data_IF_807472978829
#
_entry.id   IF_807472978829
#
_cell.length_a   1.000
_cell.length_b   1.000
_cell.length_c   1.000
_cell.angle_alpha   90.00
_cell.angle_beta   90.00
_cell.angle_gamma   90.00
#
_symmetry.space_group_name_H-M   'P 1'
#
loop_
_entity.id
_entity.type
_entity.pdbx_description
1 polymer ?
#
# COMPACT_ATOMS: atom_id res chain seq x y z
N UNK A 1 -6.30 -15.06 -16.70
CA UNK A 1 -5.63 -15.67 -15.96
C UNK A 1 -4.22 -15.80 -15.66
N UNK A 2 -3.85 -14.97 -15.28
CA UNK A 2 -2.05 -14.63 -14.90
C UNK A 2 -1.61 -15.35 -14.04
N UNK A 3 -0.78 -16.41 -14.56
CA UNK A 3 -0.10 -17.41 -14.00
C UNK A 3 1.42 -17.15 -13.63
N UNK A 4 1.59 -17.85 -12.34
CA UNK A 4 2.61 -17.77 -11.65
C UNK A 4 4.52 -17.15 -12.43
N UNK A 5 4.18 -17.82 -13.62
CA UNK A 5 5.53 -17.44 -15.10
C UNK A 5 5.51 -15.84 -14.98
N UNK A 6 4.06 -15.23 -14.90
CA UNK A 6 4.03 -13.56 -15.65
C UNK A 6 4.47 -13.19 -14.19
N UNK A 7 4.90 -13.30 -13.12
CA UNK A 7 4.95 -12.36 -11.96
C UNK A 7 6.59 -12.51 -11.91
N UNK A 8 7.22 -13.65 -12.10
CA UNK A 8 8.73 -13.59 -12.09
C UNK A 8 9.15 -13.06 -13.38
N UNK A 9 8.47 -12.40 -14.44
CA UNK A 9 9.33 -12.19 -15.65
C UNK A 9 9.36 -10.83 -14.99
N UNK A 10 8.43 -10.35 -14.32
CA UNK A 10 8.20 -8.54 -13.79
C UNK A 10 9.36 -8.54 -12.64
N UNK A 11 9.83 -8.95 -12.23
CA UNK A 11 10.61 -9.16 -10.98
C UNK A 11 12.28 -9.38 -11.73
N UNK A 12 11.96 -9.76 -12.15
CA UNK A 12 13.39 -9.85 -13.46
C UNK A 12 13.77 -8.16 -14.29
N UNK A 13 12.98 -7.51 -14.29
CA UNK A 13 12.97 -6.77 -15.37
C UNK A 13 13.47 -5.81 -14.07
N UNK A 14 12.17 -5.87 -12.99
CA UNK A 14 12.35 -4.20 -11.86
C UNK A 14 13.83 -4.65 -11.74
N UNK A 15 14.84 -6.14 -11.69
CA UNK A 15 15.69 -5.83 -11.02
C UNK A 15 17.02 -5.42 -11.87
N UNK A 16 16.22 -5.96 -13.04
CA UNK A 16 17.37 -4.87 -14.47
C UNK A 16 17.27 -3.25 -14.00
N UNK A 17 16.24 -3.18 -14.23
CA UNK A 17 15.62 -1.82 -13.80
C UNK A 17 16.27 -0.90 -12.85
N UNK A 18 17.02 -1.88 -11.85
CA UNK A 18 17.37 -1.56 -10.50
C UNK A 18 18.74 -1.45 -10.73
N UNK A 19 19.31 -2.55 -11.29
CA UNK A 19 21.01 -2.89 -11.55
C UNK A 19 21.23 -1.40 -12.82
N UNK A 20 20.10 -0.97 -13.72
CA UNK A 20 20.47 0.11 -14.56
C UNK A 20 20.83 1.02 -13.84
N UNK A 21 19.77 1.63 -12.77
CA UNK A 21 19.59 2.73 -12.29
C UNK A 21 20.92 3.11 -11.10
N UNK A 22 21.30 1.81 -10.67
CA UNK A 22 22.88 2.11 -9.73
C UNK A 22 23.98 2.41 -10.59
N UNK A 23 24.25 1.80 -12.14
CA UNK A 23 25.14 2.33 -12.44
C UNK A 23 25.27 3.27 -13.49
N UNK A 24 23.75 3.55 -13.51
CA UNK A 24 23.73 5.09 -13.90
C UNK A 24 23.99 6.18 -12.92
N UNK A 25 23.83 5.90 -11.32
CA UNK A 25 23.85 6.54 -10.20
C UNK A 25 25.38 6.68 -10.11
N UNK A 26 26.16 5.56 -10.25
CA UNK A 26 27.49 5.64 -10.02
C UNK A 26 28.18 6.60 -10.82
N UNK A 27 27.81 6.78 -12.61
CA UNK A 27 27.94 7.08 -13.68
C UNK A 27 27.72 8.75 -13.33
N UNK A 28 26.86 9.20 -12.56
CA UNK A 28 26.33 10.26 -11.95
C UNK A 28 27.33 10.88 -11.19
N UNK A 29 27.85 10.23 -10.16
CA UNK A 29 28.92 10.57 -9.04
C UNK A 29 29.81 11.10 -9.38
N UNK A 30 30.59 9.74 -10.66
CA UNK A 30 31.78 10.03 -10.78
C UNK A 30 31.93 11.69 -11.89
N UNK A 31 30.73 11.83 -12.78
CA UNK A 31 30.96 12.87 -13.41
C UNK A 31 30.70 14.31 -12.46
N UNK A 32 30.15 14.48 -11.06
CA UNK A 32 30.06 15.32 -10.21
C UNK A 32 30.99 15.67 -9.79
N UNK A 33 32.05 14.43 -9.64
CA UNK A 33 33.05 14.12 -8.68
C UNK A 33 34.23 14.80 -9.35
N UNK A 34 33.87 15.22 -11.22
CA UNK A 34 35.10 15.84 -12.23
C UNK A 34 34.48 17.16 -12.33
N UNK A 35 33.78 17.96 -11.67
CA UNK A 35 33.16 19.16 -11.82
C UNK A 35 32.31 18.97 -12.92
N UNK A 36 31.51 18.27 -13.52
CA UNK A 36 30.93 18.23 -15.04
C UNK A 36 29.62 18.91 -14.28
N UNK A 37 29.41 19.76 -15.05
CA UNK A 37 27.88 20.33 -15.14
C UNK A 37 26.34 19.59 -15.27
N UNK A 38 26.03 19.40 -14.34
CA UNK A 38 24.50 18.55 -13.95
C UNK A 38 24.34 17.56 -14.23
N UNK A 39 24.46 16.15 -13.42
CA UNK A 39 24.14 14.86 -13.34
C UNK A 39 23.06 14.91 -13.38
N UNK A 40 22.23 15.74 -13.12
CA UNK A 40 20.42 15.67 -12.74
C UNK A 40 19.58 14.47 -13.87
N UNK A 41 19.65 14.39 -15.43
CA UNK A 41 18.77 13.05 -15.86
C UNK A 41 19.57 12.03 -15.33
N UNK A 42 20.57 11.54 -15.11
CA UNK A 42 20.78 10.46 -14.99
C UNK A 42 20.80 10.45 -13.03
N UNK A 43 21.06 10.84 -12.50
CA UNK A 43 20.60 10.44 -11.30
C UNK A 43 19.09 10.94 -11.13
N UNK A 44 17.98 11.32 -11.70
CA UNK A 44 16.58 11.67 -11.78
C UNK A 44 16.24 10.04 -12.19
N UNK A 45 16.59 9.05 -13.02
CA UNK A 45 16.44 8.18 -13.43
C UNK A 45 17.16 6.72 -12.38
N UNK A 46 18.23 6.87 -12.07
CA UNK A 46 18.25 6.04 -10.85
C UNK A 46 17.89 6.52 -9.88
N UNK A 47 17.17 7.49 -9.20
CA UNK A 47 16.02 7.11 -8.14
C UNK A 47 14.76 6.80 -8.24
N UNK A 48 14.33 6.98 -9.53
CA UNK A 48 13.10 6.30 -9.57
C UNK A 48 12.88 4.78 -9.80
N UNK A 49 14.25 4.22 -10.13
CA UNK A 49 14.32 2.42 -10.18
C UNK A 49 15.32 2.21 -9.11
N UNK A 50 15.84 2.92 -7.96
CA UNK A 50 16.11 2.20 -6.81
C UNK A 50 15.39 1.73 -6.08
N UNK A 51 14.10 1.06 -6.16
CA UNK A 51 12.85 0.14 -5.53
C UNK A 51 13.65 -1.04 -5.32
N UNK A 52 14.09 -1.79 -4.33
CA UNK A 52 14.29 -2.95 -3.73
C UNK A 52 12.75 -3.30 -4.05
N UNK A 53 13.12 -5.24 -5.31
CA UNK A 53 11.97 -5.37 -5.26
C UNK A 53 12.17 -6.66 -4.14
N UNK A 54 10.91 -6.83 -3.24
CA UNK A 54 10.87 -8.73 -2.64
C UNK A 54 9.52 -8.53 -3.34
N UNK A 55 9.62 -10.21 -2.97
CA UNK A 55 9.05 -11.06 -3.19
C UNK A 55 7.40 -10.81 -3.23
N UNK A 56 7.30 -9.94 -2.63
CA UNK A 56 5.81 -9.05 -2.41
C UNK A 56 5.64 -8.41 -3.42
N UNK A 57 6.40 -7.58 -4.59
CA UNK A 57 6.69 -7.08 -5.29
C UNK A 57 6.90 -7.84 -6.91
N UNK A 58 7.54 -9.09 -6.47
CA UNK A 58 7.39 -10.57 -7.22
C UNK A 58 5.88 -10.80 -8.30
N UNK A 59 4.89 -10.01 -7.37
CA UNK A 59 3.60 -9.94 -8.05
C UNK A 59 2.80 -9.41 -8.73
N UNK A 60 4.00 -8.27 -9.17
CA UNK A 60 3.68 -7.27 -10.05
C UNK A 60 3.56 -7.92 -11.08
N UNK A 61 2.96 -7.61 -11.90
CA UNK A 61 2.72 -7.97 -13.60
C UNK A 61 3.72 -7.42 -14.41
N UNK A 62 4.24 -8.15 -15.70
CA UNK A 62 5.24 -7.31 -16.65
C UNK A 62 4.31 -6.64 -16.79
N UNK A 63 3.18 -6.12 -17.64
CA UNK A 63 3.27 -5.01 -18.27
C UNK A 63 2.73 -3.83 -17.32
N UNK A 64 2.72 -4.00 -15.97
CA UNK A 64 2.71 -3.31 -14.87
C UNK A 64 3.83 -2.63 -15.04
N UNK A 65 5.26 -3.02 -15.06
CA UNK A 65 6.41 -2.49 -15.20
C UNK A 65 6.77 -1.55 -15.90
N UNK A 66 6.29 -2.31 -17.38
CA UNK A 66 6.52 -1.43 -18.38
C UNK A 66 5.55 -0.11 -18.92
N UNK A 67 4.91 0.05 -18.02
CA UNK A 67 3.50 0.87 -18.27
C UNK A 67 4.35 1.70 -17.12
N UNK A 68 4.75 1.78 -15.93
CA UNK A 68 5.47 2.66 -14.58
C UNK A 68 6.66 2.86 -14.94
N UNK A 69 7.58 2.80 -15.60
CA UNK A 69 8.95 2.84 -16.12
C UNK A 69 9.22 2.93 -17.43
N UNK A 70 9.66 4.14 -18.13
CA UNK A 70 10.35 4.28 -19.36
C UNK A 70 11.27 4.76 -18.88
N UNK A 71 12.81 4.13 -20.24
CA UNK A 71 13.91 4.71 -20.03
C UNK A 71 14.60 4.60 -18.74
N UNK A 72 13.89 3.62 -17.37
CA UNK A 72 14.47 3.44 -16.21
C UNK A 72 13.57 5.41 -15.30
N UNK A 73 13.44 5.66 -16.02
CA UNK A 73 12.19 7.20 -15.25
C UNK A 73 10.68 6.25 -14.71
N UNK A 74 10.65 6.59 -13.64
CA UNK A 74 9.18 6.50 -13.36
C UNK A 74 8.28 7.13 -14.01
N UNK A 75 7.24 7.09 -14.86
CA UNK A 75 6.05 7.23 -15.72
C UNK A 75 4.99 6.72 -15.58
N UNK A 76 4.37 7.56 -14.29
CA UNK A 76 2.64 7.41 -14.20
C UNK A 76 2.01 8.66 -14.82
N UNK A 77 1.10 8.67 -15.41
CA UNK A 77 0.13 9.00 -16.39
C UNK A 77 -0.57 10.09 -14.96
N UNK A 78 -0.82 11.55 -14.75
CA UNK A 78 -1.38 12.37 -14.12
C UNK A 78 -2.66 12.08 -13.61
N UNK A 79 -3.23 12.00 -12.63
CA UNK A 79 -4.83 12.28 -12.48
C UNK A 79 -5.74 13.38 -12.44
N UNK A 80 -6.34 14.20 -12.94
CA UNK A 80 -6.86 15.04 -12.60
C UNK A 80 -8.32 14.87 -12.34
N UNK A 81 -8.99 13.64 -11.59
CA UNK A 81 -9.70 13.73 -10.79
C UNK A 81 -10.06 13.80 -9.98
N UNK A 82 -11.25 14.91 -9.59
CA UNK A 82 -11.52 15.79 -8.27
C UNK A 82 -11.77 14.46 -7.19
N UNK A 83 -11.07 14.87 -6.04
CA UNK A 83 -11.47 13.86 -4.86
C UNK A 83 -10.62 12.97 -4.91
N UNK A 84 -9.81 12.01 -5.72
CA UNK A 84 -8.65 11.67 -5.46
C UNK A 84 -7.17 11.58 -5.51
N UNK A 85 -6.58 11.15 -4.59
CA UNK A 85 -4.87 11.25 -4.28
C UNK A 85 -4.13 10.38 -5.78
N UNK A 86 -4.79 9.18 -5.96
CA UNK A 86 -4.31 8.39 -6.82
C UNK A 86 -5.20 7.37 -7.40
N UNK A 87 -4.88 6.57 -8.54
CA UNK A 87 -6.48 5.75 -9.10
C UNK A 87 -4.84 4.19 -9.18
N UNK A 88 -6.04 3.25 -9.32
CA UNK A 88 -5.27 1.99 -10.46
C UNK A 88 -6.34 1.79 -11.23
N UNK A 89 -5.87 1.62 -12.16
CA UNK A 89 -6.36 0.97 -13.36
C UNK A 89 -6.67 -0.36 -13.00
N UNK A 90 -8.19 -1.45 -14.08
CA UNK A 90 -8.08 -2.29 -13.74
C UNK A 90 -6.87 -2.89 -14.56
N UNK A 91 -6.30 -2.72 -15.74
CA UNK A 91 -5.76 -3.26 -16.46
C UNK A 91 -4.05 -3.00 -16.08
N UNK A 92 -3.84 -2.60 -14.91
CA UNK A 92 -2.79 -2.40 -13.40
C UNK A 92 -1.63 -1.04 -13.48
N UNK A 93 -2.79 -0.27 -14.60
CA UNK A 93 -2.13 1.24 -14.93
C UNK A 93 -1.90 1.82 -13.54
N UNK A 94 -1.11 2.46 -12.90
CA UNK A 94 -0.96 3.63 -12.13
C UNK A 94 -1.31 5.44 -12.51
N UNK A 95 -2.11 6.22 -11.53
CA UNK A 95 -2.30 7.61 -11.76
C UNK A 95 -1.71 7.81 -10.19
N UNK A 96 -0.79 9.40 -10.50
CA UNK A 96 -1.00 9.88 -9.25
C UNK A 96 -1.40 11.34 -9.36
N UNK A 97 -2.20 12.27 -8.49
CA UNK A 97 -2.10 13.38 -8.73
C UNK A 97 -0.53 14.34 -8.73
N UNK A 98 -0.46 15.39 -9.62
CA UNK A 98 0.40 15.60 -10.19
C UNK A 98 1.60 16.02 -8.97
N UNK A 99 1.02 16.66 -8.44
CA UNK A 99 1.54 16.98 -6.37
C UNK A 99 2.36 15.43 -5.70
N UNK A 100 1.40 14.96 -6.03
CA UNK A 100 1.74 13.36 -5.34
C UNK A 100 2.97 12.75 -5.85
N UNK A 101 2.95 12.47 -7.45
CA UNK A 101 3.93 11.97 -8.62
C UNK A 101 4.81 12.91 -8.36
N UNK A 102 5.07 14.26 -8.26
CA UNK A 102 6.00 15.15 -7.86
C UNK A 102 7.25 14.67 -6.72
N UNK A 103 6.25 14.24 -5.20
CA UNK A 103 6.66 13.93 -3.85
C UNK A 103 7.08 12.68 -3.92
N UNK A 104 6.69 11.63 -4.58
CA UNK A 104 7.05 10.20 -4.82
C UNK A 104 8.20 10.26 -5.25
N UNK A 105 9.01 11.04 -6.09
CA UNK A 105 9.64 11.31 -7.27
C UNK A 105 10.83 11.82 -6.17
N UNK A 106 10.85 12.92 -5.97
CA UNK A 106 11.35 13.87 -4.79
C UNK A 106 11.67 13.01 -3.37
N UNK A 107 10.82 12.24 -3.03
CA UNK A 107 11.21 11.11 -1.73
C UNK A 107 12.36 9.97 -2.61
N UNK A 108 12.15 9.63 -3.65
CA UNK A 108 12.85 8.36 -4.35
C UNK A 108 14.10 9.28 -3.87
N UNK A 109 14.01 10.07 -4.79
CA UNK A 109 16.04 10.87 -4.91
C UNK A 109 16.68 11.16 -3.78
N UNK A 110 15.60 11.18 -2.64
CA UNK A 110 16.54 11.41 -1.29
C UNK A 110 16.96 10.22 -0.42
N UNK A 111 15.85 9.41 -0.89
CA UNK A 111 16.32 7.63 -0.36
C UNK A 111 17.81 7.46 -1.54
N UNK A 112 17.33 7.42 -2.87
CA UNK A 112 18.57 7.20 -3.62
C UNK A 112 20.15 7.35 -3.32
N UNK A 113 20.06 9.20 -2.54
CA UNK A 113 21.19 9.85 -2.25
C UNK A 113 21.58 9.94 -0.86
N UNK A 114 20.58 8.82 -0.06
CA UNK A 114 20.92 8.36 1.86
C UNK A 114 20.47 10.11 2.12
N UNK A 115 19.70 10.50 1.80
CA UNK A 115 18.81 11.72 2.65
C UNK A 115 17.44 11.39 2.88
N UNK A 116 17.06 10.36 3.15
CA UNK A 116 15.79 9.92 3.53
C UNK A 116 15.89 10.74 4.85
N UNK A 117 16.42 11.34 5.74
CA UNK A 117 15.89 11.80 7.18
C UNK A 117 15.34 13.17 6.39
N UNK A 118 15.51 13.96 5.34
CA UNK A 118 14.98 14.84 4.71
C UNK A 118 13.96 14.85 3.68
N UNK A 119 12.81 13.61 3.87
CA UNK A 119 11.74 13.48 3.15
C UNK A 119 10.88 13.98 4.34
N UNK A 120 9.81 15.25 3.34
CA UNK A 120 9.14 15.82 4.01
C UNK A 120 7.80 14.82 4.42
N UNK A 121 6.68 15.67 5.00
CA UNK A 121 5.55 14.75 5.49
C UNK A 121 4.74 14.73 4.31
N UNK A 122 4.62 15.48 2.92
CA UNK A 122 3.92 16.09 1.82
C UNK A 122 4.74 14.90 1.23
N UNK A 123 6.05 14.38 0.99
CA UNK A 123 6.39 13.80 0.29
C UNK A 123 6.22 12.22 0.28
N UNK A 124 6.39 12.20 2.48
CA UNK A 124 6.30 10.70 2.91
C UNK A 124 4.72 10.19 2.30
N UNK A 125 3.37 11.41 2.65
CA UNK A 125 2.05 11.05 2.17
C UNK A 125 1.55 10.91 0.87
N UNK A 126 2.68 11.55 0.04
CA UNK A 126 2.65 10.78 -1.54
C UNK A 126 3.27 9.25 -1.97
N UNK A 127 4.28 8.89 -0.85
CA UNK A 127 4.40 7.54 -0.92
C UNK A 127 4.13 6.56 -0.26
N UNK A 128 3.10 7.19 0.81
CA UNK A 128 2.19 6.28 1.19
C UNK A 128 0.88 5.88 0.19
N UNK A 129 0.51 7.20 -0.53
CA UNK A 129 -0.46 7.11 -1.64
C UNK A 129 0.11 6.31 -2.75
N UNK A 130 1.45 6.26 -3.14
CA UNK A 130 1.76 5.20 -3.99
C UNK A 130 1.83 3.76 -3.96
N UNK A 131 2.20 3.59 -2.25
CA UNK A 131 2.04 2.46 -2.33
C UNK A 131 0.90 1.83 -1.91
N UNK A 132 0.09 2.18 -1.75
CA UNK A 132 -1.64 2.02 -1.63
C UNK A 132 -2.15 1.63 -3.12
N UNK A 133 -1.42 2.59 -4.32
CA UNK A 133 -2.02 2.20 -5.41
C UNK A 133 -1.60 0.80 -6.35
N UNK A 134 -0.28 0.93 -5.70
CA UNK A 134 0.69 -0.12 -5.56
C UNK A 134 0.11 -1.80 -4.72
N UNK A 135 -0.55 -1.86 -3.63
CA UNK A 135 -0.90 -2.59 -3.12
C UNK A 135 -2.21 -3.02 -3.97
N UNK A 136 -3.35 -1.86 -4.65
CA UNK A 136 -4.45 -2.30 -5.25
C UNK A 136 -3.94 -3.24 -6.77
N UNK A 137 -2.70 -3.10 -6.98
CA UNK A 137 -2.51 -4.39 -8.12
C UNK A 137 -1.93 -5.84 -7.66
N UNK A 138 -2.10 -5.92 -6.72
CA UNK A 138 -1.67 -7.30 -6.27
C UNK A 138 -2.88 -7.90 -5.94
N UNK A 139 -4.24 -8.00 -6.03
CA UNK A 139 -5.46 -8.23 -5.90
C UNK A 139 -5.62 -8.80 -7.51
N UNK A 140 -6.49 -10.13 -7.40
CA UNK A 140 -6.68 -10.67 -8.89
C UNK A 140 -8.00 -9.55 -9.46
N UNK A 141 -7.08 -9.17 -10.80
CA UNK A 141 -8.52 -8.84 -11.39
C UNK A 141 -9.56 -9.27 -11.13
N UNK A 142 -10.83 -8.46 -11.54
CA UNK A 142 -12.31 -9.48 -10.75
C UNK A 142 -13.53 -8.79 -11.57
N UNK A 143 -14.55 -8.89 -11.20
CA UNK A 143 -15.87 -7.93 -12.22
C UNK A 143 -15.40 -6.60 -11.71
N UNK A 144 -15.29 -5.52 -12.83
CA UNK A 144 -14.83 -4.43 -12.95
C UNK A 144 -15.82 -3.73 -12.27
N UNK A 145 -17.74 -3.89 -12.16
CA UNK A 145 -18.45 -3.15 -10.96
C UNK A 145 -18.23 -3.71 -9.74
N UNK A 146 -18.06 -2.86 -8.90
CA UNK A 146 -18.36 -2.94 -7.89
C UNK A 146 -19.13 -2.27 -7.42
N UNK A 147 -20.60 -3.21 -6.29
CA UNK A 147 -21.48 -2.29 -5.52
C UNK A 147 -20.26 -1.24 -4.39
N UNK A 148 -20.70 -0.22 -4.11
CA UNK A 148 -20.01 0.39 -2.83
C UNK A 148 -19.61 -0.07 -1.80
N UNK A 149 -20.73 -1.15 -1.56
CA UNK A 149 -20.01 -1.92 -0.25
C UNK A 149 -18.75 -2.95 -0.55
N UNK A 150 -18.93 -3.26 -1.93
CA UNK A 150 -17.82 -3.75 -1.91
C UNK A 150 -16.72 -3.36 -2.31
N UNK A 151 -16.16 -1.85 -2.78
CA UNK A 151 -15.69 -1.44 -3.10
C UNK A 151 -15.12 -0.54 -1.66
N UNK A 152 -16.27 -0.09 -0.30
CA UNK A 152 -15.54 0.28 0.95
C UNK A 152 -14.80 -0.77 1.20
N UNK A 153 -15.26 -2.21 1.22
CA UNK A 153 -14.65 -3.51 2.02
C UNK A 153 -12.74 -3.43 1.91
N UNK A 154 -12.92 -3.17 -0.19
CA UNK A 154 -11.80 -3.26 -0.77
C UNK A 154 -10.73 -2.19 -0.16
N UNK A 155 -11.52 -0.72 -0.15
CA UNK A 155 -10.36 -0.24 0.16
C UNK A 155 -10.36 0.16 1.51
N UNK A 156 -10.46 -0.64 2.63
CA UNK A 156 -10.54 -0.87 3.64
C UNK A 156 -9.36 -1.86 4.14
N UNK A 157 -9.31 -3.49 3.53
CA UNK A 157 -8.56 -3.88 3.15
C UNK A 157 -7.12 -3.46 2.58
N UNK A 158 -7.13 -2.94 1.65
CA UNK A 158 -6.13 -2.16 0.87
C UNK A 158 -5.32 -1.22 1.47
N UNK A 159 -6.34 -0.30 1.98
CA UNK A 159 -5.75 0.94 2.61
C UNK A 159 -4.61 0.44 4.31
N UNK A 160 -5.64 -0.75 5.05
CA UNK A 160 -5.15 -1.47 6.20
C UNK A 160 -3.90 -2.28 5.65
N UNK A 161 -3.88 -2.80 4.84
CA UNK A 161 -2.31 -3.59 4.19
C UNK A 161 -1.74 -2.69 3.80
N UNK A 162 -1.77 -1.49 3.15
CA UNK A 162 -0.64 -0.84 2.97
C UNK A 162 -0.26 -0.04 3.81
N UNK A 163 -0.60 0.79 4.78
CA UNK A 163 -0.58 0.90 5.85
C UNK A 163 0.39 0.27 6.35
N UNK A 164 -0.01 -1.02 7.02
CA UNK A 164 1.22 -2.12 8.01
C UNK A 164 1.68 -2.35 7.16
N UNK A 165 2.48 -2.73 6.15
CA UNK A 165 3.71 -2.80 5.31
C UNK A 165 4.62 -1.27 4.47
N UNK A 166 3.80 -0.31 5.11
CA UNK A 166 4.72 0.93 4.99
C UNK A 166 6.09 0.68 5.31
N UNK A 167 6.22 0.48 6.52
CA UNK A 167 7.96 -0.14 7.12
C UNK A 167 9.13 -0.82 6.38
N UNK A 168 8.42 -1.87 5.64
CA UNK A 168 8.91 -3.00 5.27
C UNK A 168 8.59 -2.82 3.69
N UNK A 169 8.22 -1.54 3.17
CA UNK A 169 8.54 -1.17 2.28
C UNK A 169 9.90 -0.16 1.48
N UNK A 170 9.84 0.74 2.82
CA UNK A 170 11.07 1.75 3.27
C UNK A 170 12.46 1.32 3.33
N UNK A 171 12.06 0.21 4.18
CA UNK A 171 13.36 -1.10 4.50
C UNK A 171 14.11 -1.61 3.09
N UNK A 172 12.73 -2.15 2.22
CA UNK A 172 13.18 -2.50 0.71
C UNK A 172 13.62 -1.42 0.22
N UNK A 173 13.28 -0.05 0.26
CA UNK A 173 13.89 1.27 -0.44
C UNK A 173 15.20 1.65 -0.20
N UNK A 174 15.65 0.51 1.48
CA UNK A 174 17.06 1.21 1.93
C UNK A 174 17.31 2.01 2.83
N UNK A 175 15.92 2.60 3.52
CA UNK A 175 15.82 3.55 4.65
C UNK A 175 15.56 2.43 6.05
N UNK A 176 16.49 3.11 6.87
CA UNK A 176 16.51 2.37 8.40
C UNK A 176 15.55 2.60 9.42
N UNK A 177 14.88 3.56 8.99
CA UNK A 177 13.66 4.21 9.28
C UNK A 177 12.75 4.51 8.34
N UNK A 178 11.29 4.39 8.64
CA UNK A 178 10.05 4.81 8.14
C UNK A 178 9.70 6.24 8.54
N UNK A 179 10.08 7.16 7.43
CA UNK A 179 9.56 8.86 7.07
C UNK A 179 8.14 8.55 7.87
N UNK A 180 8.20 9.42 8.68
CA UNK A 180 6.32 9.69 9.50
C UNK A 180 5.84 8.33 9.45
N UNK A 181 6.19 8.07 10.51
CA UNK A 181 5.92 6.45 11.33
C UNK A 181 4.19 6.82 11.34
N UNK A 182 3.86 7.73 11.93
CA UNK A 182 2.26 7.91 12.36
C UNK A 182 1.38 7.93 11.34
N UNK A 183 1.61 7.44 9.63
CA UNK A 183 1.36 6.83 8.36
C UNK A 183 1.06 5.70 8.48
N UNK A 184 1.24 5.11 9.59
CA UNK A 184 1.28 3.27 9.76
C UNK A 184 -0.27 2.97 10.48
N UNK A 185 -0.69 4.06 11.29
CA UNK A 185 -2.09 4.54 12.32
C UNK A 185 -2.93 5.35 11.63
N UNK A 186 -2.26 6.80 11.29
CA UNK A 186 -3.08 7.45 10.93
C UNK A 186 -3.03 8.69 9.86
N UNK A 187 -3.73 8.81 8.40
CA UNK A 187 -3.42 9.38 7.42
C UNK A 187 -4.96 9.70 7.19
N UNK A 188 -4.82 11.18 7.59
CA UNK A 188 -5.83 12.40 7.12
C UNK A 188 -6.47 12.67 5.93
N UNK A 189 -5.16 12.57 4.90
CA UNK A 189 -4.77 13.09 3.89
C UNK A 189 -5.90 11.85 3.19
N UNK A 190 -6.43 10.61 3.54
CA UNK A 190 -7.29 9.71 3.04
C UNK A 190 -9.01 9.37 3.26
N UNK A 191 -9.37 9.40 2.55
CA UNK A 191 -11.35 9.44 2.89
C UNK A 191 -10.96 8.19 3.49
N UNK A 192 -10.20 7.10 3.61
CA UNK A 192 -10.89 5.82 4.11
C UNK A 192 -9.97 5.89 5.27
N UNK A 193 -9.69 6.75 6.24
CA UNK A 193 -8.68 6.82 7.59
C UNK A 193 -9.51 6.46 8.63
N UNK A 194 -11.16 6.84 8.77
CA UNK A 194 -11.72 6.22 9.78
C UNK A 194 -11.78 4.99 9.92
N UNK A 195 -12.17 4.68 8.86
CA UNK A 195 -12.59 2.81 8.68
C UNK A 195 -11.36 1.92 9.14
N UNK A 196 -10.16 2.72 8.61
CA UNK A 196 -8.86 1.96 8.77
C UNK A 196 -8.63 2.11 10.60
N UNK A 197 -8.92 3.08 11.07
CA UNK A 197 -8.36 3.37 12.25
C UNK A 197 -9.65 2.33 13.48
N UNK A 198 -10.67 2.83 13.04
CA UNK A 198 -12.02 1.86 13.33
C UNK A 198 -11.71 -0.01 13.74
N UNK A 199 -10.79 -0.11 12.57
CA UNK A 199 -10.37 -1.82 12.63
C UNK A 199 -9.43 -2.13 12.87
N UNK A 200 -8.40 -1.31 13.07
CA UNK A 200 -6.93 -0.80 14.07
C UNK A 200 -7.26 -0.80 15.66
N UNK A 201 -8.44 -0.26 15.51
CA UNK A 201 -8.89 0.01 17.05
C UNK A 201 -9.51 -1.41 17.68
N UNK A 202 -10.74 -1.88 16.90
CA UNK A 202 -11.08 -3.29 17.22
C UNK A 202 -9.46 -4.29 17.63
N UNK A 203 -8.74 -4.53 17.07
CA UNK A 203 -7.47 -5.13 16.94
C UNK A 203 -6.69 -4.59 18.16
N UNK A 204 -6.38 -3.40 18.34
CA UNK A 204 -6.03 -3.16 19.75
C UNK A 204 -6.83 -3.22 20.88
N UNK A 205 -8.24 -2.93 20.80
CA UNK A 205 -9.44 -2.85 22.24
C UNK A 205 -9.15 -4.39 22.36
N UNK A 206 -9.39 -5.38 21.81
CA UNK A 206 -9.56 -6.84 22.17
C UNK A 206 -8.40 -7.43 22.51
N UNK A 207 -7.14 -6.69 22.05
CA UNK A 207 -5.87 -7.49 22.24
C UNK A 207 -5.44 -8.50 21.17
N UNK A 208 -5.98 -8.48 19.88
CA UNK A 208 -6.10 -9.62 19.26
C UNK A 208 -4.32 -9.48 18.78
N UNK A 209 -3.71 -10.90 18.25
CA UNK A 209 -2.52 -11.48 17.37
C UNK A 209 -2.83 -9.79 16.43
N UNK A 210 -2.26 -8.69 16.04
CA UNK A 210 -1.81 -7.85 14.73
C UNK A 210 -1.93 -8.47 14.07
N UNK A 211 -0.48 -9.55 14.19
CA UNK A 211 0.81 -10.09 13.27
C UNK A 211 0.00 -10.67 12.57
N UNK A 212 -1.22 -11.98 12.69
CA UNK A 212 -2.29 -12.89 12.30
C UNK A 212 -3.17 -12.45 11.82
N UNK A 213 -3.94 -11.27 12.16
CA UNK A 213 -4.66 -10.81 11.68
C UNK A 213 -4.19 -9.82 9.99
N UNK A 214 -2.92 -9.34 10.12
CA UNK A 214 -2.48 -8.64 8.45
C UNK A 214 -1.84 -9.81 8.17
N UNK A 215 -1.24 -10.42 8.60
CA UNK A 215 -1.10 -11.81 7.73
C UNK A 215 -2.21 -12.82 6.60
N UNK A 216 -3.30 -12.69 7.47
CA UNK A 216 -4.65 -12.98 6.80
C UNK A 216 -5.03 -12.35 6.00
N UNK A 217 -5.54 -10.91 6.55
CA UNK A 217 -5.76 -9.55 5.41
C UNK A 217 -4.85 -9.62 4.22
N UNK A 218 -3.35 -9.51 4.35
CA UNK A 218 -2.72 -9.38 3.57
C UNK A 218 -3.04 -10.90 2.23
N UNK A 219 -2.56 -12.26 2.60
CA UNK A 219 -3.02 -13.49 1.94
C UNK A 219 -4.14 -12.86 1.05
N UNK A 220 -5.23 -13.00 1.83
CA UNK A 220 -6.66 -13.33 1.27
C UNK A 220 -6.84 -11.73 -0.32
N UNK A 221 -5.90 -10.69 0.31
CA UNK A 221 -5.75 -9.13 -0.59
C UNK A 221 -5.25 -9.52 -1.69
N UNK A 222 -4.18 -10.45 -2.03
CA UNK A 222 -3.21 -10.85 -2.71
C UNK A 222 -4.01 -12.42 -3.63
N UNK A 223 -4.36 -13.39 -2.87
CA UNK A 223 -5.25 -14.34 -3.26
C UNK A 223 -7.03 -13.96 -4.35
N UNK A 224 -7.47 -13.11 -3.66
CA UNK A 224 -9.34 -12.96 -4.24
C UNK A 224 -8.75 -11.75 -4.88
N UNK A 225 -10.05 -11.81 -5.41
CA UNK A 225 -10.20 -10.79 -6.69
C UNK A 225 -11.27 -9.07 -5.83
N UNK A 226 -10.91 -8.12 -6.13
CA UNK A 226 -12.02 -6.97 -5.67
C UNK A 226 -12.57 -6.97 -4.84
N UNK A 227 -13.82 -7.69 -5.49
CA UNK A 227 -15.42 -7.75 -4.91
C UNK A 227 -15.01 -8.88 -3.48
N UNK A 228 -14.13 -9.80 -3.32
CA UNK A 228 -14.33 -10.42 -2.04
C UNK A 228 -13.22 -9.85 -0.81
N UNK A 229 -12.99 -8.88 -0.42
CA UNK A 229 -11.85 -8.80 0.40
C UNK A 229 -12.60 -8.47 2.04
N UNK A 230 -14.15 -8.35 1.90
CA UNK A 230 -14.84 -8.74 2.89
C UNK A 230 -14.40 -9.77 4.16
N UNK A 231 -14.22 -11.38 3.34
CA UNK A 231 -14.06 -12.36 3.91
C UNK A 231 -12.60 -12.81 4.68
N UNK A 232 -11.37 -11.71 3.88
CA UNK A 232 -10.11 -11.61 4.79
C UNK A 232 -10.27 -10.84 5.68
N UNK A 233 -10.47 -9.71 5.90
CA UNK A 233 -11.09 -8.88 6.93
C UNK A 233 -11.85 -9.26 7.83
N UNK A 234 -13.05 -10.11 8.08
CA UNK A 234 -13.15 -11.19 9.13
C UNK A 234 -12.91 -12.02 9.23
N UNK A 235 -11.85 -13.15 8.35
CA UNK A 235 -10.85 -13.75 9.30
C UNK A 235 -9.96 -13.52 9.56
N UNK A 236 -9.37 -12.58 9.55
CA UNK A 236 -8.39 -11.32 9.99
C UNK A 236 -8.78 -11.56 11.49
N UNK A 237 -10.07 -11.03 11.87
CA UNK A 237 -10.43 -10.45 13.29
C UNK A 237 -10.76 -11.70 13.69
N UNK A 238 -10.84 -13.00 13.25
CA UNK A 238 -10.94 -14.55 14.02
C UNK A 238 -9.60 -15.31 14.17
N UNK A 239 -8.73 -14.77 13.07
CA UNK A 239 -7.51 -15.68 13.47
C UNK A 239 -6.79 -15.12 14.67
N UNK A 240 -7.23 -13.70 14.86
CA UNK A 240 -6.59 -12.60 15.45
C UNK A 240 -6.75 -12.90 17.03
N UNK A 241 -7.80 -13.93 16.66
CA UNK A 241 -8.60 -14.61 18.22
C UNK A 241 -9.51 -13.39 18.62
N UNK A 242 -10.41 -12.80 18.13
CA UNK A 242 -11.82 -12.32 18.57
C UNK A 242 -12.72 -13.17 19.08
N UNK A 243 -12.92 -12.85 20.34
CA UNK A 243 -14.19 -13.51 20.99
C UNK A 243 -14.96 -12.74 21.57
N UNK A 244 -16.41 -13.24 22.11
CA UNK A 244 -17.39 -12.45 22.70
C UNK A 244 -16.98 -12.78 24.19
N UNK A 245 -17.83 -11.77 25.11
CA UNK A 245 -17.45 -11.89 26.37
C UNK A 245 -18.11 -13.19 27.25
N UNK A 246 -18.94 -13.63 26.90
CA UNK A 246 -19.77 -14.90 26.86
C UNK A 246 -18.53 -16.21 26.54
N UNK A 247 -17.82 -16.15 25.89
CA UNK A 247 -17.05 -17.46 25.22
C UNK A 247 -17.66 -18.31 24.33
N UNK A 248 -18.65 -17.88 23.73
CA UNK A 248 -19.85 -18.13 22.64
C UNK A 248 -18.53 -17.69 21.38
N UNK A 249 -19.16 -18.53 20.24
CA UNK A 249 -18.23 -18.34 19.37
C UNK A 249 -18.77 -17.18 18.30
N UNK A 250 -17.73 -16.17 17.65
CA UNK A 250 -18.33 -15.26 17.06
C UNK A 250 -19.20 -15.57 15.53
N UNK A 251 -20.58 -14.97 15.52
CA UNK A 251 -20.95 -15.66 14.18
C UNK A 251 -20.74 -14.56 12.81
N UNK A 252 -21.42 -15.05 11.81
CA UNK A 252 -20.71 -14.67 10.61
C UNK A 252 -21.40 -13.14 10.21
N UNK A 253 -22.84 -13.23 10.86
CA UNK A 253 -23.50 -11.79 10.75
C UNK A 253 -22.92 -11.00 11.89
N UNK A 254 -22.27 -11.04 13.16
CA UNK A 254 -21.66 -10.58 13.97
C UNK A 254 -20.15 -9.72 13.27
N UNK A 255 -20.00 -10.87 12.76
CA UNK A 255 -18.52 -10.10 11.71
C UNK A 255 -19.05 -9.32 10.93
N UNK A 256 -19.78 -9.34 10.04
CA UNK A 256 -20.56 -8.30 8.90
C UNK A 256 -21.24 -7.13 9.67
N UNK A 257 -21.64 -7.34 10.89
CA UNK A 257 -21.92 -6.00 11.38
C UNK A 257 -20.67 -4.98 11.96
N UNK A 258 -19.68 -5.63 12.60
CA UNK A 258 -18.24 -5.41 13.06
C UNK A 258 -17.81 -4.20 11.78
N UNK A 259 -17.90 -4.99 10.64
CA UNK A 259 -17.04 -4.51 9.91
C UNK A 259 -18.06 -3.59 9.15
N UNK A 260 -19.05 -3.41 8.79
CA UNK A 260 -20.15 -2.42 8.61
C UNK A 260 -19.83 -0.94 9.63
N UNK A 261 -19.91 -1.46 10.93
CA UNK A 261 -19.90 -0.28 11.90
C UNK A 261 -18.35 0.45 11.97
N UNK A 262 -17.46 -0.57 11.49
CA UNK A 262 -16.20 0.52 10.95
C UNK A 262 -16.17 1.34 10.36
N UNK A 263 -17.30 1.39 8.93
CA UNK A 263 -17.02 2.62 8.32
C UNK A 263 -18.08 3.38 8.15
N UNK A 264 -18.88 2.78 9.39
CA UNK A 264 -19.66 4.62 10.09
C UNK A 264 -19.45 4.94 11.02
N UNK A 265 -18.13 5.00 11.80
CA UNK A 265 -17.71 5.56 12.92
C UNK A 265 -17.90 4.70 14.28
N UNK A 266 -16.35 5.82 15.27
CA UNK A 266 -16.44 4.76 15.84
C UNK A 266 -17.08 4.57 17.40
N UNK A 267 -18.15 5.69 17.72
CA UNK A 267 -19.63 5.44 18.72
C UNK A 267 -20.29 4.63 18.36
N UNK A 268 -20.76 4.44 16.58
CA UNK A 268 -21.81 3.31 16.07
C UNK A 268 -21.17 1.57 16.75
N UNK A 269 -19.50 1.58 15.98
CA UNK A 269 -18.93 0.17 16.59
C UNK A 269 -18.71 0.22 18.10
N UNK A 270 -18.68 1.52 18.75
CA UNK A 270 -19.07 0.89 20.58
C UNK A 270 -19.90 0.60 21.27
N UNK A 271 -21.25 1.22 20.27
CA UNK A 271 -22.42 1.04 21.01
C UNK A 271 -22.51 -0.30 20.27
N UNK A 272 -22.46 -0.83 19.08
CA UNK A 272 -23.01 -1.83 18.93
C UNK A 272 -22.34 -3.57 19.15
N UNK A 273 -20.52 -2.95 20.00
CA UNK A 273 -20.19 -4.08 20.55
C UNK A 273 -20.65 -4.58 21.90
N UNK A 274 -20.93 -3.12 22.27
CA UNK A 274 -21.76 -3.48 24.12
C UNK A 274 -22.73 -3.93 23.76
N UNK A 275 -24.11 -3.87 22.97
CA UNK A 275 -25.15 -4.19 23.22
C UNK A 275 -25.41 -5.76 22.60
N UNK A 276 -24.41 -5.85 21.82
CA UNK A 276 -24.32 -7.70 21.39
C UNK A 276 -23.16 -8.53 22.13
N UNK A 277 -22.63 -7.84 23.09
CA UNK A 277 -21.55 -8.57 24.07
C UNK A 277 -20.39 -9.05 24.02
N UNK A 278 -19.80 -8.02 23.27
CA UNK A 278 -18.57 -8.28 22.86
C UNK A 278 -17.18 -7.41 24.04
N UNK A 279 -18.00 -6.26 24.66
CA UNK A 279 -17.84 -5.63 25.62
C UNK A 279 -18.21 -4.60 26.39
N UNK A 280 -17.84 -4.08 27.82
CA UNK A 280 -19.07 -3.67 28.84
C UNK A 280 -19.03 -1.98 28.15
#
# INVERSE_FOLDING_TARGET
VHTSNYYGDCITKLQQALSKAKTDLQKAKAEVAKGGDNPHPALRTAYTSDIQVDETFAKINKELTEKWFENGDLKLTPTRRTGVNGFTYMDGRLSLTPDRLAGVKSALAKIATRHSADITKGEADAMATFWHEVTHNRNKPGNMYLTDTQRRYMELANEFVSRKTLPEFYKKLGCSKTPYPEFITNRNSTGYNTMVNNYDWVISNFGLDANKVLATVKRNLYNEVYSDQLTGLKQGLLDGGLKRLDGKKVSKSDLNNILKCCCCGRATLENWLKQNGYMN
#
